data_IF_199439732628
#
_entry.id   IF_199439732628
#
_cell.length_a   1.000
_cell.length_b   1.000
_cell.length_c   1.000
_cell.angle_alpha   90.00
_cell.angle_beta   90.00
_cell.angle_gamma   90.00
#
_symmetry.space_group_name_H-M   'P 1'
#
loop_
_entity.id
_entity.type
_entity.pdbx_description
1 polymer ?
#
# COMPACT_ATOMS: atom_id res chain seq x y z
N UNK A 1 20.01 9.28 1.07
CA UNK A 1 19.07 7.72 -0.03
C UNK A 1 20.76 7.41 -0.27
N UNK A 2 21.33 8.04 -1.40
CA UNK A 2 22.68 7.64 -1.46
C UNK A 2 22.95 6.35 -1.12
N UNK A 3 23.35 6.61 0.11
CA UNK A 3 24.37 5.28 0.88
C UNK A 3 23.70 4.37 1.26
N UNK A 4 22.13 4.59 1.22
CA UNK A 4 21.11 2.96 1.49
C UNK A 4 21.03 2.10 0.12
N UNK A 5 21.26 3.11 -1.03
CA UNK A 5 20.98 2.35 -2.54
C UNK A 5 22.50 1.84 -2.41
N UNK A 6 23.54 1.92 -2.16
CA UNK A 6 25.09 1.53 -2.13
C UNK A 6 25.06 0.41 -1.32
N UNK A 7 24.49 0.10 -0.40
CA UNK A 7 24.22 -0.62 1.08
C UNK A 7 23.61 -2.01 0.39
N UNK A 8 22.58 -1.56 -0.49
CA UNK A 8 21.45 -2.72 -0.80
C UNK A 8 21.46 -3.06 -2.05
N UNK A 9 21.12 -4.09 -2.60
CA UNK A 9 20.67 -4.58 -4.31
C UNK A 9 19.13 -4.85 -4.07
N UNK A 10 18.53 -4.35 -3.51
CA UNK A 10 17.19 -4.30 -3.79
C UNK A 10 16.74 -3.05 -3.69
N UNK A 11 15.62 -3.05 -4.63
CA UNK A 11 14.70 -1.70 -4.58
C UNK A 11 14.91 -0.73 -3.51
N UNK A 12 14.93 0.29 -3.85
CA UNK A 12 15.14 1.07 -2.38
C UNK A 12 13.59 2.70 -2.59
N UNK A 13 12.75 2.24 -1.71
CA UNK A 13 11.37 3.33 -1.52
C UNK A 13 12.15 4.78 -1.01
N UNK A 14 11.44 6.10 -0.97
CA UNK A 14 11.99 7.29 -0.18
C UNK A 14 10.51 7.94 -0.73
N UNK A 15 10.27 8.89 0.67
CA UNK A 15 8.89 8.93 1.03
C UNK A 15 8.97 10.90 0.82
N UNK A 16 8.10 11.54 0.00
CA UNK A 16 8.14 12.61 -0.24
C UNK A 16 6.32 13.03 0.94
N UNK A 17 6.42 14.67 1.02
CA UNK A 17 4.96 15.23 1.49
C UNK A 17 3.88 15.05 0.80
N UNK A 18 2.57 14.92 0.88
CA UNK A 18 1.56 15.12 -0.02
C UNK A 18 1.49 16.10 -0.69
N UNK A 19 1.66 16.74 -2.20
CA UNK A 19 1.64 17.55 -2.57
C UNK A 19 3.12 18.48 -3.03
N UNK A 20 3.90 17.66 -2.73
CA UNK A 20 5.27 18.54 -2.34
C UNK A 20 6.34 17.75 -4.02
N UNK A 21 5.69 17.96 -4.93
CA UNK A 21 6.23 18.18 -6.46
C UNK A 21 7.60 18.17 -6.20
N UNK A 22 8.50 19.46 -6.08
CA UNK A 22 10.03 19.56 -5.91
C UNK A 22 10.43 18.72 -4.94
N UNK A 23 9.67 17.64 -3.91
CA UNK A 23 10.50 16.90 -3.32
C UNK A 23 10.41 15.12 -4.00
N UNK A 24 9.54 15.18 -4.97
CA UNK A 24 9.56 13.89 -5.72
C UNK A 24 10.78 14.61 -7.48
N UNK A 25 10.36 15.30 -7.86
CA UNK A 25 11.78 16.00 -8.60
C UNK A 25 13.43 15.60 -8.24
N UNK A 26 13.33 15.87 -6.61
CA UNK A 26 14.54 15.40 -6.39
C UNK A 26 15.07 13.98 -6.04
N UNK A 27 14.34 13.35 -5.90
CA UNK A 27 13.56 12.44 -5.34
C UNK A 27 14.16 11.12 -6.77
N UNK A 28 13.70 11.98 -7.77
CA UNK A 28 13.81 11.34 -9.39
C UNK A 28 15.48 11.57 -9.75
N UNK A 29 15.87 12.50 -9.53
CA UNK A 29 17.16 13.27 -9.83
C UNK A 29 17.72 12.37 -9.00
N UNK A 30 17.62 11.87 -8.06
CA UNK A 30 18.78 11.18 -7.40
C UNK A 30 18.67 9.92 -7.59
N UNK A 31 17.73 9.17 -8.53
CA UNK A 31 17.67 7.85 -9.22
C UNK A 31 17.30 6.79 -8.10
N UNK A 32 16.09 7.24 -7.16
CA UNK A 32 15.32 6.43 -6.42
C UNK A 32 14.21 5.26 -7.18
N UNK A 33 14.30 4.08 -6.64
CA UNK A 33 13.36 3.51 -7.38
C UNK A 33 11.70 3.40 -7.20
N UNK A 34 11.08 4.22 -6.36
CA UNK A 34 10.24 4.32 -5.58
C UNK A 34 9.88 5.60 -4.55
N UNK A 35 8.64 5.91 -5.32
CA UNK A 35 8.19 6.81 -4.02
C UNK A 35 7.25 7.17 -3.77
N UNK A 36 6.88 7.12 -1.84
CA UNK A 36 5.65 7.23 -1.51
C UNK A 36 5.62 8.42 -1.40
N UNK A 37 4.57 9.31 -1.91
CA UNK A 37 3.48 10.00 -1.48
C UNK A 37 2.89 9.99 -0.09
N UNK A 38 3.41 10.46 1.00
CA UNK A 38 3.19 9.75 2.48
C UNK A 38 2.27 10.74 3.51
N UNK A 39 0.81 10.01 4.08
CA UNK A 39 0.37 10.44 4.74
C UNK A 39 1.41 10.84 6.08
N UNK A 40 2.01 9.97 6.17
CA UNK A 40 3.27 9.61 7.72
C UNK A 40 3.91 11.05 7.78
N UNK A 41 3.89 11.58 6.98
CA UNK A 41 4.91 13.03 7.33
C UNK A 41 3.86 14.61 6.67
N UNK A 42 4.34 15.46 7.37
CA UNK A 42 2.81 16.42 7.08
C UNK A 42 3.14 16.89 6.14
N UNK A 43 1.92 17.18 5.41
CA UNK A 43 1.66 17.78 4.43
C UNK A 43 2.10 18.73 3.57
N UNK A 44 2.74 18.90 2.32
CA UNK A 44 2.63 20.45 1.50
C UNK A 44 2.17 20.82 1.31
N UNK A 45 0.77 20.20 0.88
CA UNK A 45 -0.78 20.81 0.21
C UNK A 45 -1.77 19.37 0.87
N UNK A 46 -2.74 20.97 1.56
CA UNK A 46 -4.05 19.53 1.60
C UNK A 46 -4.99 18.78 0.85
N UNK A 47 -5.01 20.09 -0.11
CA UNK A 47 -6.14 20.03 -0.97
C UNK A 47 -5.27 18.50 -2.37
N UNK A 48 -4.38 19.28 -2.73
CA UNK A 48 -4.12 18.26 -3.95
C UNK A 48 -2.43 17.52 -3.98
N UNK A 49 -2.91 16.40 -4.37
CA UNK A 49 -1.79 15.22 -4.38
C UNK A 49 -0.76 15.89 -5.94
N UNK A 50 0.39 14.78 -5.97
CA UNK A 50 1.47 15.24 -6.70
C UNK A 50 0.38 14.36 -8.70
N UNK A 51 0.85 15.20 -9.48
CA UNK A 51 0.00 14.94 -11.29
C UNK A 51 1.72 13.22 -10.62
N UNK A 52 1.01 12.17 -10.36
CA UNK A 52 2.39 11.65 -11.04
C UNK A 52 2.28 11.15 -12.36
N UNK A 53 1.80 11.47 -13.13
CA UNK A 53 1.93 11.46 -14.58
C UNK A 53 2.94 11.90 -15.33
N UNK A 54 3.63 12.96 -15.06
CA UNK A 54 4.52 13.87 -15.47
C UNK A 54 6.16 13.15 -15.01
N UNK A 55 5.83 11.77 -14.04
CA UNK A 55 7.39 11.23 -13.32
C UNK A 55 7.30 10.10 -13.83
N UNK A 56 8.75 9.54 -13.98
CA UNK A 56 9.00 8.38 -14.41
C UNK A 56 9.58 7.32 -13.70
N UNK A 57 9.30 7.77 -12.73
CA UNK A 57 9.49 7.18 -10.99
C UNK A 57 8.38 6.68 -10.82
N UNK A 58 8.17 5.28 -10.17
CA UNK A 58 6.83 4.93 -9.63
C UNK A 58 6.40 5.24 -8.41
N UNK A 59 4.94 5.79 -8.25
CA UNK A 59 4.49 6.19 -6.84
C UNK A 59 3.89 5.42 -6.22
N UNK A 60 3.42 4.90 -4.87
CA UNK A 60 2.76 4.62 -4.03
C UNK A 60 1.89 5.58 -3.22
N UNK A 61 1.06 5.09 -3.29
CA UNK A 61 0.13 6.05 -1.78
C UNK A 61 -1.09 5.16 -1.00
N UNK A 62 -1.07 5.81 0.00
CA UNK A 62 -1.98 5.13 1.28
C UNK A 62 -3.50 5.77 0.48
N UNK A 63 -4.17 4.40 1.01
CA UNK A 63 -5.94 4.38 0.78
C UNK A 63 -6.27 3.72 1.99
N UNK A 64 -7.46 4.34 1.97
CA UNK A 64 -8.91 3.85 3.27
C UNK A 64 -9.62 2.93 2.26
N UNK A 65 -10.23 3.16 1.81
CA UNK A 65 -10.91 2.62 0.54
C UNK A 65 -10.82 2.39 -0.50
N UNK A 66 -11.70 2.43 -1.42
CA UNK A 66 -11.76 1.92 -3.22
C UNK A 66 -11.82 2.48 -3.80
N UNK A 67 -12.56 4.27 -3.20
CA UNK A 67 -12.77 5.05 -3.92
C UNK A 67 -11.65 5.69 -3.48
N UNK A 68 -11.05 6.71 -2.44
CA UNK A 68 -9.78 7.18 -2.41
C UNK A 68 -8.38 6.10 -3.40
N UNK A 69 -8.67 4.72 -3.48
CA UNK A 69 -7.32 3.79 -3.96
C UNK A 69 -7.75 4.75 -5.93
N UNK A 70 -8.77 4.27 -6.15
CA UNK A 70 -8.50 4.88 -7.68
C UNK A 70 -8.41 6.24 -7.77
N UNK A 71 -8.98 6.83 -6.78
CA UNK A 71 -8.36 8.43 -7.11
C UNK A 71 -6.67 8.83 -7.22
N UNK A 72 -5.86 7.68 -6.05
CA UNK A 72 -4.72 7.67 -6.37
C UNK A 72 -4.03 7.28 -7.53
N UNK A 73 -4.74 6.23 -8.01
CA UNK A 73 -4.30 5.49 -9.31
C UNK A 73 -4.97 6.36 -10.62
N UNK A 74 -5.86 7.21 -10.99
CA UNK A 74 -5.70 8.20 -11.77
C UNK A 74 -4.86 8.81 -11.86
N UNK A 75 -4.69 9.47 -10.75
CA UNK A 75 -3.41 10.67 -10.72
C UNK A 75 -2.12 9.62 -10.85
N UNK A 76 -1.69 8.65 -11.07
CA UNK A 76 -0.87 7.64 -12.08
C UNK A 76 0.07 7.11 -10.79
N UNK A 77 -0.79 6.22 -9.80
CA UNK A 77 -0.48 5.98 -8.41
C UNK A 77 0.32 4.66 -9.43
N UNK A 78 1.52 3.82 -9.03
CA UNK A 78 1.64 2.30 -9.73
C UNK A 78 1.50 1.19 -8.88
N UNK A 79 1.13 1.68 -7.35
CA UNK A 79 1.60 1.03 -6.05
C UNK A 79 0.31 1.54 -5.27
N UNK A 80 -0.77 0.97 -4.15
CA UNK A 80 -1.20 1.04 -2.75
C UNK A 80 -1.02 0.31 -1.81
N UNK A 81 -1.44 0.95 -1.21
CA UNK A 81 -1.05 0.60 0.24
C UNK A 81 -2.44 0.86 1.04
N UNK A 82 -2.12 0.32 2.56
CA UNK A 82 -3.59 0.04 3.23
C UNK A 82 -2.81 1.78 4.65
N UNK A 83 -3.34 2.59 5.09
CA UNK A 83 -2.94 3.67 5.43
C UNK A 83 -2.44 3.04 7.55
N UNK A 84 -2.83 2.33 7.52
CA UNK A 84 -2.71 2.04 9.17
C UNK A 84 -2.45 2.63 9.73
N UNK A 85 -1.59 2.54 11.32
CA UNK A 85 -1.52 3.29 12.23
C UNK A 85 0.43 2.68 12.45
N UNK A 86 1.19 3.44 11.19
CA UNK A 86 2.32 2.46 11.68
C UNK A 86 3.15 3.29 13.22
N UNK A 87 3.93 2.32 13.31
CA UNK A 87 4.86 2.65 14.87
C UNK A 87 4.05 1.82 16.14
N UNK A 88 2.70 1.88 16.05
CA UNK A 88 2.09 1.38 16.95
C UNK A 88 2.21 -0.29 17.44
N UNK A 89 2.33 -1.29 16.33
CA UNK A 89 2.37 -2.23 16.60
C UNK A 89 0.71 -3.21 16.84
N UNK A 90 0.07 -1.96 16.00
CA UNK A 90 -1.46 -2.00 16.30
C UNK A 90 -1.93 -2.17 14.86
N UNK A 91 -2.53 -3.33 14.57
CA UNK A 91 -2.62 -3.64 12.72
C UNK A 91 -4.35 -3.59 12.26
N UNK A 92 -4.99 -3.59 13.71
CA UNK A 92 -6.66 -2.90 13.36
C UNK A 92 -6.85 -2.11 12.44
N UNK A 93 -6.43 -0.82 11.80
CA UNK A 93 -6.58 -0.80 10.93
C UNK A 93 -6.47 -0.49 9.60
N UNK A 94 -4.71 -0.78 9.43
CA UNK A 94 -4.57 -2.09 8.24
C UNK A 94 -5.45 -2.97 8.21
N UNK A 95 -6.34 -4.04 8.82
CA UNK A 95 -7.00 -4.54 8.58
C UNK A 95 -8.38 -4.13 8.37
N UNK A 96 -9.15 -3.03 8.65
CA UNK A 96 -10.64 -2.31 8.92
C UNK A 96 -10.23 -1.78 6.95
N UNK A 97 -8.98 -1.34 6.60
CA UNK A 97 -9.02 -1.02 5.34
C UNK A 97 -9.02 -1.28 4.12
N UNK A 98 -8.09 -3.21 4.41
CA UNK A 98 -8.64 -3.82 3.53
C UNK A 98 -9.90 -4.89 3.45
N UNK A 99 -10.59 -4.75 4.92
CA UNK A 99 -11.69 -5.50 4.15
C UNK A 99 -12.85 -4.34 3.82
N UNK A 100 -12.70 -3.27 4.00
CA UNK A 100 -13.69 -2.14 3.68
C UNK A 100 -13.42 -2.36 2.17
N UNK A 101 -11.85 -1.97 1.66
CA UNK A 101 -11.39 -2.21 0.25
C UNK A 101 -11.90 -3.14 -0.41
N UNK A 102 -11.64 -4.33 -0.14
CA UNK A 102 -12.23 -6.05 -0.61
C UNK A 102 -13.35 -6.23 -0.75
N UNK A 103 -14.86 -5.03 0.24
CA UNK A 103 -15.94 -5.54 0.41
C UNK A 103 -16.33 -4.35 -0.07
N UNK A 104 -15.85 -2.89 -0.57
CA UNK A 104 -16.65 -2.40 -2.03
C UNK A 104 -16.17 -2.51 -3.63
N UNK A 105 -14.72 -3.74 -3.21
CA UNK A 105 -14.94 -4.31 -4.88
C UNK A 105 -15.99 -5.64 -5.16
N UNK A 106 -16.20 -6.11 -4.02
CA UNK A 106 -17.25 -7.19 -4.12
C UNK A 106 -18.59 -6.26 -4.23
N UNK A 107 -18.91 -5.05 -4.09
CA UNK A 107 -20.14 -4.39 -4.00
C UNK A 107 -19.96 -4.54 -5.53
N UNK A 108 -19.07 -3.82 -6.09
CA UNK A 108 -18.89 -3.24 -7.50
C UNK A 108 -18.89 -4.50 -9.06
N UNK A 109 -18.39 -5.45 -8.09
CA UNK A 109 -18.64 -6.64 -9.06
C UNK A 109 -19.89 -7.78 -9.13
N UNK A 110 -20.71 -7.34 -8.38
CA UNK A 110 -22.19 -7.64 -8.11
C UNK A 110 -23.10 -6.73 -8.43
N UNK A 111 -22.69 -5.74 -9.42
CA UNK A 111 -23.54 -4.13 -9.72
C UNK A 111 -24.07 -4.98 -11.46
N UNK A 112 -24.95 -4.13 -11.93
CA UNK A 112 -25.04 -4.50 -13.13
C UNK A 112 -24.28 -2.96 -13.70
N UNK A 113 -24.03 -3.42 -15.21
CA UNK A 113 -23.03 -2.07 -16.16
C UNK A 113 -23.47 -0.85 -15.91
N UNK A 114 -24.88 -0.65 -16.10
CA UNK A 114 -25.30 0.93 -15.81
C UNK A 114 -25.60 1.38 -14.63
N UNK A 115 -25.58 0.72 -13.68
CA UNK A 115 -25.46 0.62 -12.53
C UNK A 115 -23.73 1.32 -12.08
N UNK A 116 -23.10 1.02 -12.75
CA UNK A 116 -21.63 1.64 -12.37
C UNK A 116 -21.02 2.92 -12.65
N UNK A 117 -22.27 3.99 -13.39
CA UNK A 117 -21.87 5.19 -13.40
C UNK A 117 -22.29 6.08 -12.20
N UNK A 118 -23.46 5.49 -11.64
CA UNK A 118 -23.42 6.35 -10.88
C UNK A 118 -22.52 6.23 -9.34
N UNK A 119 -22.02 4.75 -9.11
CA UNK A 119 -21.05 4.19 -8.30
C UNK A 119 -20.15 5.20 -8.55
N UNK A 120 -19.79 5.15 -9.72
CA UNK A 120 -18.16 6.26 -10.49
C UNK A 120 -18.29 7.77 -10.17
N UNK A 121 -19.71 8.21 -9.81
CA UNK A 121 -20.11 9.64 -9.34
C UNK A 121 -19.67 9.52 -7.99
N UNK A 122 -20.46 8.57 -6.79
CA UNK A 122 -20.08 8.68 -5.59
C UNK A 122 -18.93 8.65 -5.13
N UNK A 123 -17.65 7.72 -5.76
CA UNK A 123 -16.62 7.59 -5.32
C UNK A 123 -15.99 8.40 -5.88
N UNK A 124 -16.22 9.83 -6.80
CA UNK A 124 -15.66 10.67 -7.24
C UNK A 124 -14.29 10.25 -8.54
N UNK A 125 -14.37 8.80 -9.44
CA UNK A 125 -13.89 8.27 -10.13
C UNK A 125 -13.77 8.27 -11.71
N UNK A 126 -13.26 8.29 -12.18
CA UNK A 126 -13.33 7.84 -13.77
C UNK A 126 -14.23 6.53 -14.15
N UNK A 127 -15.27 6.78 -14.98
CA UNK A 127 -16.00 5.07 -15.22
C UNK A 127 -15.23 3.86 -15.82
N UNK A 128 -14.37 4.34 -16.21
CA UNK A 128 -13.37 3.19 -16.84
C UNK A 128 -12.43 2.43 -15.58
N UNK A 129 -11.92 3.23 -14.52
CA UNK A 129 -11.56 2.66 -13.46
C UNK A 129 -12.79 1.60 -12.82
N UNK A 130 -13.92 1.91 -12.32
CA UNK A 130 -14.73 1.54 -11.99
C UNK A 130 -15.46 0.18 -12.76
N UNK A 131 -15.31 0.19 -13.91
CA UNK A 131 -15.50 -0.72 -14.95
C UNK A 131 -14.32 -1.70 -14.84
N UNK A 132 -13.00 -1.45 -14.60
CA UNK A 132 -11.84 -2.28 -14.47
C UNK A 132 -12.05 -3.17 -12.86
N UNK A 133 -12.49 -2.68 -12.44
CA UNK A 133 -12.88 -3.13 -10.98
C UNK A 133 -14.11 -4.07 -10.87
N UNK A 134 -15.30 -3.94 -11.61
CA UNK A 134 -16.24 -4.65 -11.65
C UNK A 134 -16.19 -5.89 -12.74
N UNK A 135 -14.49 -5.52 -13.60
CA UNK A 135 -14.94 -6.79 -14.64
C UNK A 135 -13.43 -7.94 -14.04
N UNK A 136 -12.50 -7.02 -13.11
CA UNK A 136 -11.39 -7.67 -12.69
C UNK A 136 -11.15 -8.11 -11.29
N UNK A 137 -12.54 -7.68 -10.81
CA UNK A 137 -12.69 -8.46 -8.91
C UNK A 137 -11.28 -7.75 -8.57
N UNK A 138 -10.31 -6.75 -8.77
CA UNK A 138 -8.87 -6.58 -8.25
C UNK A 138 -8.90 -4.87 -8.28
N UNK A 139 -8.03 -4.22 -8.21
CA UNK A 139 -7.48 -3.34 -8.41
C UNK A 139 -6.42 -3.17 -9.92
N UNK A 140 -6.11 -2.39 -10.67
CA UNK A 140 -5.26 -2.32 -11.79
C UNK A 140 -3.83 -2.44 -11.28
N UNK A 141 -3.67 -1.97 -10.49
CA UNK A 141 -2.31 -1.94 -9.23
C UNK A 141 -2.33 -2.88 -7.97
N UNK A 142 -0.98 -3.21 -7.68
CA UNK A 142 -1.06 -4.05 -6.24
C UNK A 142 -1.12 -3.11 -5.37
N UNK A 143 -1.95 -4.22 -4.20
CA UNK A 143 -2.13 -3.75 -3.25
C UNK A 143 -1.61 -4.17 -1.65
N UNK A 144 -0.91 -4.06 -1.14
CA UNK A 144 -0.22 -3.62 -0.14
C UNK A 144 -0.98 -3.41 1.44
N UNK A 145 -0.02 -4.27 2.41
CA UNK A 145 -0.68 -3.81 3.43
C UNK A 145 0.36 -3.12 4.90
N UNK A 146 0.13 -1.83 5.11
CA UNK A 146 0.94 -1.52 5.73
C UNK A 146 0.18 -0.45 7.42
N UNK A 147 1.02 -0.44 8.40
CA UNK A 147 0.46 0.23 9.19
C UNK A 147 0.39 -0.76 10.51
N UNK A 148 1.26 -0.49 11.41
CA UNK A 148 1.38 -2.11 12.91
C UNK A 148 1.27 -3.08 12.91
N UNK A 149 1.45 -3.32 11.32
CA UNK A 149 2.28 -5.10 11.23
C UNK A 149 3.16 -5.56 12.16
N UNK A 150 3.64 -5.94 12.92
CA UNK A 150 4.73 -6.36 13.91
C UNK A 150 4.99 -8.05 13.94
N UNK A 151 4.15 -8.58 13.87
CA UNK A 151 4.48 -9.92 14.11
C UNK A 151 4.22 -11.09 12.72
N UNK A 152 4.93 -12.26 12.70
CA UNK A 152 4.47 -13.09 11.40
C UNK A 152 3.38 -12.98 10.99
N UNK A 153 2.50 -13.58 11.99
CA UNK A 153 1.04 -13.83 12.03
C UNK A 153 0.29 -12.96 11.72
N UNK A 154 0.52 -11.37 12.11
CA UNK A 154 0.01 -10.16 11.38
C UNK A 154 0.34 -9.91 9.88
N UNK A 155 1.47 -10.02 9.41
CA UNK A 155 1.84 -10.27 8.26
C UNK A 155 1.14 -11.86 7.02
N UNK A 156 0.77 -13.00 7.76
CA UNK A 156 0.12 -14.23 7.44
C UNK A 156 -1.37 -13.53 7.17
N UNK A 157 -1.83 -12.97 8.31
CA UNK A 157 -3.00 -12.11 8.35
C UNK A 157 -3.65 -11.46 7.33
N UNK A 158 -2.68 -10.28 7.67
CA UNK A 158 -2.65 -9.59 5.97
C UNK A 158 -3.00 -10.18 4.46
N UNK A 159 -1.98 -10.81 4.51
CA UNK A 159 -1.96 -11.78 3.10
C UNK A 159 -2.90 -12.89 2.67
N UNK A 160 -3.71 -13.06 4.30
CA UNK A 160 -5.00 -13.73 4.01
C UNK A 160 -6.33 -13.17 3.63
N UNK A 161 -6.29 -11.84 3.93
CA UNK A 161 -7.29 -10.91 3.55
C UNK A 161 -7.24 -10.42 2.18
N UNK A 162 -6.16 -10.87 1.50
CA UNK A 162 -5.83 -10.08 0.16
C UNK A 162 -5.09 -9.33 -0.15
N UNK A 163 -3.95 -8.98 1.11
CA UNK A 163 -2.78 -7.85 0.88
C UNK A 163 -2.01 -8.86 -0.19
N UNK A 164 -1.34 -8.03 -1.46
CA UNK A 164 -0.25 -9.04 -1.81
C UNK A 164 0.97 -8.98 -1.69
N UNK A 165 1.68 -7.76 -0.52
CA UNK A 165 2.70 -7.85 0.27
C UNK A 165 2.30 -6.94 1.23
N UNK A 166 3.68 -6.77 2.19
CA UNK A 166 3.29 -5.89 3.84
C UNK A 166 4.35 -5.31 3.74
N UNK A 167 4.35 -3.99 3.95
CA UNK A 167 5.47 -2.99 4.37
C UNK A 167 5.09 -3.37 6.16
N UNK A 168 6.77 -3.55 6.60
CA UNK A 168 7.26 -3.45 8.36
C UNK A 168 8.00 -2.72 8.61
N UNK A 169 8.01 -1.61 9.66
CA UNK A 169 8.69 -0.82 9.88
C UNK A 169 9.20 -1.44 11.16
N UNK A 170 8.96 -0.28 12.17
CA UNK A 170 9.17 -0.57 13.67
C UNK A 170 8.96 -2.28 14.53
N UNK A 171 7.93 -3.00 13.67
CA UNK A 171 7.83 -3.90 14.12
C UNK A 171 9.46 -5.23 14.30
N UNK A 172 9.94 -4.58 13.29
CA UNK A 172 11.31 -5.44 12.70
C UNK A 172 12.50 -4.57 13.31
N UNK A 173 12.48 -2.93 13.16
CA UNK A 173 13.32 -2.49 13.54
C UNK A 173 13.57 -2.33 15.49
N UNK A 174 12.82 -2.33 16.00
CA UNK A 174 12.32 -2.65 17.76
C UNK A 174 12.37 -3.63 17.94
N UNK A 175 12.44 -4.70 17.36
CA UNK A 175 12.51 -5.86 17.93
C UNK A 175 13.81 -6.56 18.38
N UNK A 176 13.92 -7.26 19.55
CA UNK A 176 15.22 -7.40 20.18
C UNK A 176 15.74 -8.85 19.03
N UNK A 177 16.03 -8.48 17.69
CA UNK A 177 16.69 -9.65 16.91
C UNK A 177 15.78 -8.85 15.47
N UNK A 178 16.26 -7.76 14.94
CA UNK A 178 15.53 -7.73 13.58
C UNK A 178 15.65 -8.43 12.50
N UNK A 179 16.81 -8.86 12.41
CA UNK A 179 17.34 -9.76 10.95
C UNK A 179 16.44 -10.83 11.52
N UNK A 180 16.00 -11.46 12.49
CA UNK A 180 15.63 -12.78 12.68
C UNK A 180 14.31 -12.37 12.82
N UNK A 181 13.25 -11.36 13.13
CA UNK A 181 12.25 -11.10 12.77
C UNK A 181 11.81 -11.03 11.30
N UNK A 182 12.76 -10.34 10.41
CA UNK A 182 12.57 -9.72 9.01
C UNK A 182 12.65 -10.99 8.22
N UNK A 183 13.35 -12.49 8.82
CA UNK A 183 13.28 -13.36 8.11
C UNK A 183 11.89 -14.14 8.55
N UNK A 184 11.64 -14.20 9.83
CA UNK A 184 10.18 -15.05 10.24
C UNK A 184 9.43 -13.84 9.24
N UNK A 185 9.05 -12.97 9.12
CA UNK A 185 7.92 -12.17 8.23
C UNK A 185 7.98 -12.72 6.90
N UNK A 186 9.36 -12.56 6.41
CA UNK A 186 9.26 -12.82 4.90
C UNK A 186 8.74 -14.53 4.60
N UNK A 187 9.08 -15.49 5.64
CA UNK A 187 8.39 -16.79 5.56
C UNK A 187 7.00 -16.97 5.83
N UNK A 188 6.71 -16.03 6.69
CA UNK A 188 4.94 -15.67 7.04
C UNK A 188 4.44 -14.92 5.76
N UNK A 189 4.97 -14.43 5.24
CA UNK A 189 4.31 -13.90 4.00
C UNK A 189 4.32 -15.19 2.29
N UNK A 190 5.72 -15.75 2.46
CA UNK A 190 5.08 -16.85 1.79
C UNK A 190 4.71 -17.85 2.13
N UNK A 191 4.16 -18.26 3.19
CA UNK A 191 3.64 -19.55 3.34
C UNK A 191 2.43 -18.62 4.23
N UNK A 192 1.82 -18.12 4.39
CA UNK A 192 0.85 -17.24 4.81
C UNK A 192 -0.83 -18.28 4.87
N UNK A 193 -0.98 -19.05 3.65
CA UNK A 193 -1.62 -20.28 4.17
C UNK A 193 -1.97 -21.37 4.54
N UNK A 194 -0.38 -21.47 5.06
CA UNK A 194 -0.07 -22.45 5.51
C UNK A 194 0.62 -22.31 7.47
N UNK A 195 -0.01 -22.45 8.29
CA UNK A 195 0.17 -22.59 9.52
C UNK A 195 0.95 -22.66 10.50
N UNK A 196 1.88 -23.88 10.13
CA UNK A 196 2.74 -24.51 10.27
C UNK A 196 4.27 -23.86 10.51
N UNK A 197 4.80 -23.65 9.08
CA UNK A 197 5.87 -22.71 9.52
C UNK A 197 5.52 -21.51 10.15
N UNK A 198 4.47 -20.88 9.90
CA UNK A 198 4.09 -19.66 10.54
C UNK A 198 4.05 -19.24 11.82
N UNK A 199 3.86 -21.09 13.00
CA UNK A 199 3.78 -21.11 13.88
C UNK A 199 5.66 -21.24 14.41
N UNK A 200 5.90 -21.88 13.88
CA UNK A 200 7.48 -21.75 13.97
C UNK A 200 8.40 -20.45 14.31
N UNK A 201 7.81 -19.79 13.60
CA UNK A 201 8.69 -18.25 13.39
C UNK A 201 8.27 -17.28 13.81
N UNK A 202 6.56 -17.22 14.80
CA UNK A 202 6.23 -16.55 15.38
C UNK A 202 6.46 -16.24 16.77
N UNK A 203 7.06 -17.70 17.34
CA UNK A 203 8.33 -18.01 18.91
C UNK A 203 9.52 -17.40 18.63
#
# INVERSE_FOLDING_TARGET
IKGIQDAVSIPVMAKCRIGHFVEAQILQAVEIDYIDESEVLSPADDIYHIDKTQFKVPFVCGARDLGEALRRINEGASMIRTKGEPGTGDVVQAVRHMRKMNSEIRKITSMQKDELFEEAKQLQVPYDLVLYVHDNGKLPVVNFAAGGVATPADAALMMQLGAEGVFVGSGIFKSGNPAKRASAIVQAVTNYTDAAPVSYTHL
#
